data_IF_552685784828
#
_entry.id   IF_552685784828
#
_cell.length_a   1.000
_cell.length_b   1.000
_cell.length_c   1.000
_cell.angle_alpha   90.00
_cell.angle_beta   90.00
_cell.angle_gamma   90.00
#
_symmetry.space_group_name_H-M   'P 1'
#
loop_
_entity.id
_entity.type
_entity.pdbx_description
1 polymer ?
#
# COMPACT_ATOMS: atom_id res chain seq x y z
N UNK A 1 -0.07 17.24 79.46
CA UNK A 1 0.22 17.60 78.40
C UNK A 1 1.02 15.99 77.68
N UNK A 2 0.28 15.39 77.54
CA UNK A 2 0.24 14.36 76.68
C UNK A 2 -0.22 14.53 74.90
N UNK A 3 0.54 14.15 74.29
CA UNK A 3 0.28 14.54 73.21
C UNK A 3 0.08 13.46 72.49
N UNK A 4 -1.16 12.55 71.84
CA UNK A 4 -1.90 11.66 70.90
C UNK A 4 -1.25 11.79 69.46
N UNK A 5 -0.60 11.36 68.64
CA UNK A 5 -0.01 11.17 67.70
C UNK A 5 -0.88 10.16 66.94
N UNK A 6 -1.80 11.29 66.08
CA UNK A 6 -2.48 10.49 65.10
C UNK A 6 -2.23 10.23 63.59
N UNK A 7 -2.03 8.70 63.89
CA UNK A 7 -1.36 8.16 62.52
C UNK A 7 -2.54 7.82 61.52
N UNK A 8 -2.53 9.29 60.39
CA UNK A 8 -2.84 9.02 59.05
C UNK A 8 -2.59 7.72 58.26
N UNK A 9 -3.52 6.81 57.88
CA UNK A 9 -3.00 5.98 57.24
C UNK A 9 -3.99 6.66 55.55
N UNK A 10 -2.50 6.97 54.99
CA UNK A 10 -2.90 7.00 53.56
C UNK A 10 -3.34 5.79 52.68
N UNK A 11 -4.46 5.75 52.38
CA UNK A 11 -4.63 4.32 51.43
C UNK A 11 -4.37 5.19 49.92
N UNK A 12 -3.01 4.80 49.29
CA UNK A 12 -3.01 4.65 48.25
C UNK A 12 -4.04 4.20 47.31
N UNK A 13 -4.81 4.81 46.55
CA UNK A 13 -5.62 4.30 45.38
C UNK A 13 -4.57 4.27 44.40
N UNK A 14 -4.34 3.04 44.15
CA UNK A 14 -3.37 2.77 42.98
C UNK A 14 -4.96 2.30 42.15
N UNK A 15 -4.94 3.36 40.79
CA UNK A 15 -5.77 2.92 39.71
C UNK A 15 -4.75 1.83 39.34
N UNK A 16 -5.55 0.80 39.01
CA UNK A 16 -5.28 -0.46 38.37
C UNK A 16 -5.58 -0.04 37.02
N UNK A 17 -4.22 0.43 35.99
CA UNK A 17 -4.60 0.76 34.55
C UNK A 17 -5.27 -0.47 33.83
N UNK A 18 -6.70 -0.30 33.38
CA UNK A 18 -6.93 -1.10 32.60
C UNK A 18 -6.05 -1.52 31.74
N UNK A 19 -5.90 -2.65 31.34
CA UNK A 19 -5.05 -2.84 30.12
C UNK A 19 -5.86 -2.58 29.02
N UNK A 20 -5.28 -1.47 28.13
CA UNK A 20 -5.82 -1.04 27.20
C UNK A 20 -4.94 -2.26 26.19
N UNK A 21 -6.18 -2.88 25.75
CA UNK A 21 -5.94 -4.03 24.62
C UNK A 21 -5.75 -2.95 23.50
N UNK A 22 -4.26 -3.65 22.50
CA UNK A 22 -3.65 -2.81 21.63
C UNK A 22 -4.53 -2.21 20.96
N UNK A 23 -4.84 -1.30 20.08
CA UNK A 23 -5.43 -1.24 19.06
C UNK A 23 -4.79 0.24 18.26
N UNK A 24 -4.94 -0.12 16.19
CA UNK A 24 -4.12 0.23 15.37
C UNK A 24 -4.28 1.01 14.81
N UNK A 25 -4.27 1.99 14.53
CA UNK A 25 -4.06 3.04 13.01
C UNK A 25 -3.46 2.29 12.09
N UNK A 26 -3.80 3.11 11.13
CA UNK A 26 -3.05 2.73 9.48
C UNK A 26 -1.61 3.39 10.38
N UNK A 27 -0.62 3.03 9.82
CA UNK A 27 1.23 3.56 9.60
C UNK A 27 1.38 4.71 8.51
N UNK A 28 0.02 4.87 7.85
CA UNK A 28 -0.10 6.17 6.44
C UNK A 28 -1.56 7.33 7.04
N UNK A 29 -0.75 8.25 6.31
CA UNK A 29 -2.34 8.66 5.99
C UNK A 29 -2.81 9.15 5.01
N UNK A 30 -3.34 7.96 4.56
CA UNK A 30 -4.19 7.82 3.26
C UNK A 30 -5.80 7.12 3.03
N UNK A 31 -6.11 7.25 1.69
CA UNK A 31 -7.30 6.86 1.42
C UNK A 31 -7.03 5.04 0.66
N UNK A 32 -7.32 4.25 1.80
CA UNK A 32 -7.65 2.98 0.92
C UNK A 32 -8.49 2.75 -0.22
N UNK A 33 -7.40 2.12 -1.24
CA UNK A 33 -8.24 2.06 -2.48
C UNK A 33 -7.85 2.74 -3.55
N UNK A 34 -7.47 4.16 -2.57
CA UNK A 34 -7.10 5.32 -3.55
C UNK A 34 -5.20 5.63 -3.46
N UNK A 35 -5.59 5.75 -2.66
CA UNK A 35 -3.71 6.42 -2.20
C UNK A 35 -3.35 5.55 -1.52
N UNK A 36 -3.57 4.60 -0.88
CA UNK A 36 -3.11 3.20 -0.93
C UNK A 36 -3.84 2.14 -1.00
N UNK A 37 -3.04 1.09 -0.86
CA UNK A 37 -3.38 -0.04 -1.05
C UNK A 37 -3.05 -1.20 0.03
N UNK A 38 -3.31 -2.19 0.67
CA UNK A 38 -3.04 -3.53 1.20
C UNK A 38 -2.83 -4.51 0.09
N UNK A 39 -1.49 -5.00 -0.35
CA UNK A 39 -1.70 -6.05 -1.25
C UNK A 39 -1.16 -7.19 -0.58
N UNK A 40 -0.73 -7.60 0.49
CA UNK A 40 -0.36 -8.95 1.08
C UNK A 40 -0.48 -8.97 2.71
N UNK A 41 -1.17 -9.95 3.28
CA UNK A 41 -1.71 -10.34 4.38
C UNK A 41 -0.38 -11.16 5.27
N UNK A 42 -0.76 -11.39 6.63
CA UNK A 42 -0.39 -12.30 7.08
C UNK A 42 -0.66 -13.90 6.66
N UNK A 43 0.63 -14.68 6.37
CA UNK A 43 0.10 -15.86 6.31
C UNK A 43 -0.53 -17.05 7.14
N UNK A 44 -1.27 -16.70 7.38
CA UNK A 44 -2.03 -17.95 8.09
C UNK A 44 -2.05 -19.42 7.96
N UNK A 45 -1.67 -19.78 6.90
CA UNK A 45 -0.96 -21.45 6.37
C UNK A 45 0.43 -21.61 5.68
N UNK A 46 1.26 -21.50 6.75
CA UNK A 46 2.53 -21.63 6.04
C UNK A 46 3.10 -23.20 5.41
N UNK A 47 3.86 -22.55 4.23
CA UNK A 47 4.14 -23.57 3.29
C UNK A 47 3.40 -23.47 2.01
N UNK A 48 3.75 -24.10 0.72
CA UNK A 48 3.00 -23.94 -0.16
C UNK A 48 1.79 -23.64 -0.72
N UNK A 49 0.93 -23.93 0.35
CA UNK A 49 -0.54 -23.40 -0.02
C UNK A 49 -0.85 -21.84 0.91
N UNK A 50 0.07 -21.08 1.09
CA UNK A 50 -0.02 -19.57 2.06
C UNK A 50 -1.48 -19.31 1.85
N UNK A 51 -1.89 -18.76 2.55
CA UNK A 51 -3.02 -18.12 2.49
C UNK A 51 -3.44 -17.06 3.38
N UNK A 52 -4.31 -15.53 2.92
CA UNK A 52 -4.57 -14.61 3.73
C UNK A 52 -5.41 -15.04 4.75
N UNK A 53 -5.65 -14.29 5.64
CA UNK A 53 -7.24 -14.56 6.85
C UNK A 53 -8.46 -14.98 6.47
N UNK A 54 -8.83 -15.06 5.12
CA UNK A 54 -9.96 -15.19 4.12
C UNK A 54 -9.61 -16.10 3.95
N UNK A 55 -8.82 -16.88 4.04
CA UNK A 55 -8.36 -17.82 2.96
C UNK A 55 -7.94 -18.08 1.15
N UNK A 56 -7.94 -16.83 1.12
CA UNK A 56 -7.57 -15.88 -0.13
C UNK A 56 -5.75 -16.48 -0.59
N UNK A 57 -5.34 -15.76 -1.74
CA UNK A 57 -3.93 -16.07 -1.97
C UNK A 57 -3.21 -14.52 -1.76
N UNK A 58 -4.19 -13.58 -0.96
CA UNK A 58 -2.79 -12.19 -1.05
C UNK A 58 -2.00 -12.27 0.17
N UNK A 59 -0.92 -13.47 0.28
CA UNK A 59 0.45 -13.78 1.03
C UNK A 59 0.82 -14.55 0.26
N UNK A 60 2.28 -14.88 1.23
CA UNK A 60 3.07 -15.94 0.55
C UNK A 60 3.81 -16.83 1.56
N UNK A 61 4.34 -17.82 1.57
CA UNK A 61 4.76 -18.77 2.37
C UNK A 61 5.75 -17.94 3.31
N UNK A 62 5.36 -18.08 4.90
CA UNK A 62 6.00 -17.40 5.89
C UNK A 62 6.06 -15.72 5.84
N UNK A 63 4.82 -15.26 5.06
CA UNK A 63 4.67 -13.62 5.20
C UNK A 63 4.34 -13.41 6.78
N UNK A 64 4.70 -12.38 7.47
CA UNK A 64 4.77 -12.34 9.01
C UNK A 64 3.83 -10.81 9.23
N UNK A 65 3.48 -10.18 8.15
CA UNK A 65 2.82 -9.05 8.58
C UNK A 65 2.15 -8.52 7.10
N UNK A 66 1.30 -7.56 7.38
CA UNK A 66 0.31 -6.88 6.25
C UNK A 66 1.45 -5.77 5.20
N UNK A 67 1.32 -5.82 3.82
CA UNK A 67 2.11 -4.75 3.14
C UNK A 67 1.11 -4.14 2.80
N UNK A 68 1.37 -2.64 3.16
CA UNK A 68 0.47 -1.55 2.62
C UNK A 68 1.26 -0.40 1.78
N UNK A 69 1.06 -0.62 0.46
CA UNK A 69 1.80 0.43 -0.56
C UNK A 69 0.87 1.80 -0.83
N UNK A 70 1.83 2.07 -1.51
CA UNK A 70 1.69 3.11 -2.58
C UNK A 70 1.10 2.57 -4.01
N UNK A 71 0.97 3.66 -5.19
CA UNK A 71 0.53 2.57 -6.92
C UNK A 71 1.92 2.57 -7.04
N UNK A 72 3.12 3.19 -6.95
CA UNK A 72 4.55 3.24 -7.88
C UNK A 72 5.47 3.86 -6.70
N UNK A 73 6.39 4.03 -7.69
CA UNK A 73 7.69 4.76 -6.93
C UNK A 73 7.94 5.93 -6.77
N UNK A 74 7.19 6.80 -8.16
CA UNK A 74 6.76 8.06 -7.68
C UNK A 74 6.04 8.50 -6.87
N UNK A 75 5.13 7.42 -6.21
CA UNK A 75 3.86 8.30 -4.89
C UNK A 75 4.95 8.43 -3.81
N UNK A 76 5.71 6.94 -3.91
CA UNK A 76 6.78 6.41 -2.83
C UNK A 76 7.67 8.52 -2.42
N UNK A 77 8.62 8.40 -3.61
CA UNK A 77 9.60 9.65 -3.71
C UNK A 77 8.87 11.07 -3.29
N UNK A 78 7.72 11.20 -3.56
CA UNK A 78 6.76 12.50 -3.45
C UNK A 78 6.84 12.68 -1.81
N UNK A 79 6.95 11.70 -1.20
CA UNK A 79 7.44 11.43 0.18
C UNK A 79 6.28 11.00 1.28
N UNK A 80 6.11 10.10 1.55
CA UNK A 80 4.86 9.26 2.44
C UNK A 80 5.36 8.89 3.97
N UNK A 81 4.86 10.04 4.49
CA UNK A 81 5.22 9.68 6.02
C UNK A 81 4.71 8.39 6.61
N UNK A 82 5.70 7.79 7.40
CA UNK A 82 5.30 6.43 8.13
C UNK A 82 4.58 6.49 9.77
N UNK A 83 3.63 6.71 10.05
CA UNK A 83 2.89 6.87 11.28
C UNK A 83 3.20 5.93 12.43
N UNK A 84 3.32 6.22 13.68
CA UNK A 84 3.13 5.14 14.85
C UNK A 84 1.73 4.58 14.55
N UNK A 85 1.65 3.52 14.66
CA UNK A 85 0.35 2.74 14.22
C UNK A 85 -0.42 2.77 15.81
N UNK A 86 0.22 3.04 16.95
CA UNK A 86 -0.29 3.02 18.34
C UNK A 86 0.76 3.82 19.11
N UNK A 87 0.17 4.09 20.29
CA UNK A 87 1.48 4.56 21.27
C UNK A 87 2.29 4.08 21.82
N UNK A 88 3.77 4.31 22.20
CA UNK A 88 4.52 2.96 22.09
C UNK A 88 5.85 3.92 22.73
N UNK A 89 6.87 2.61 23.48
CA UNK A 89 8.49 3.34 23.41
C UNK A 89 8.95 2.59 22.31
N UNK A 90 9.77 3.33 21.19
CA UNK A 90 10.82 2.95 20.37
C UNK A 90 11.86 1.66 21.14
N UNK A 91 11.67 0.39 20.69
CA UNK A 91 12.44 -0.94 21.26
C UNK A 91 13.66 -0.68 20.37
N UNK A 92 13.62 -0.48 19.15
CA UNK A 92 14.94 -0.48 18.16
C UNK A 92 14.61 -0.01 16.98
N UNK A 93 15.60 0.22 16.25
CA UNK A 93 15.66 0.82 15.12
C UNK A 93 17.22 0.35 14.36
N UNK A 94 17.03 0.37 12.50
CA UNK A 94 17.72 0.55 11.97
C UNK A 94 17.58 1.36 11.15
N UNK A 95 18.42 2.19 10.43
CA UNK A 95 18.47 3.04 9.29
C UNK A 95 20.51 3.02 8.77
N UNK A 96 20.16 3.46 7.33
CA UNK A 96 21.53 3.08 6.31
C UNK A 96 21.56 1.85 5.35
N UNK A 97 20.60 1.30 6.07
CA UNK A 97 20.47 -0.22 4.48
C UNK A 97 19.90 1.17 2.77
N UNK A 98 20.80 1.00 1.85
CA UNK A 98 20.31 1.85 0.72
C UNK A 98 19.22 0.64 -0.25
N UNK A 99 18.46 1.02 -0.97
CA UNK A 99 17.28 1.15 -1.69
C UNK A 99 17.97 -0.11 -2.92
N UNK A 100 17.43 -1.44 -3.10
CA UNK A 100 17.77 -2.35 -3.65
C UNK A 100 19.26 -3.18 -3.02
N UNK A 101 19.20 -2.71 -1.99
CA UNK A 101 20.24 -4.05 -0.87
C UNK A 101 19.70 -5.03 -0.52
N UNK A 102 20.33 -6.43 -0.24
CA UNK A 102 19.70 -6.90 0.90
C UNK A 102 20.66 -7.83 1.25
N UNK A 103 21.45 -6.91 2.67
CA UNK A 103 22.45 -7.58 3.06
C UNK A 103 21.50 -9.30 3.89
N UNK A 104 22.46 -10.34 4.60
CA UNK A 104 22.09 -10.92 5.19
C UNK A 104 21.73 -11.13 6.19
N UNK A 105 20.52 -11.52 6.67
CA UNK A 105 19.78 -11.09 8.38
C UNK A 105 19.27 -9.70 8.38
N UNK A 106 18.88 -8.85 7.02
CA UNK A 106 18.49 -7.62 6.97
C UNK A 106 16.88 -7.46 5.87
N UNK A 107 16.13 -8.31 6.10
CA UNK A 107 14.92 -8.29 4.93
C UNK A 107 14.13 -7.57 5.63
N UNK A 108 13.88 -7.17 6.77
CA UNK A 108 13.55 -5.91 7.04
C UNK A 108 14.01 -4.50 6.53
N UNK A 109 14.89 -4.38 6.55
CA UNK A 109 15.28 -3.60 5.75
C UNK A 109 15.61 -2.54 6.84
N UNK A 110 15.82 -1.22 6.71
CA UNK A 110 15.62 0.32 7.66
C UNK A 110 14.27 -0.26 7.93
N UNK A 111 14.04 0.40 9.47
CA UNK A 111 12.84 -0.11 10.60
C UNK A 111 12.79 0.13 11.70
N UNK A 112 11.61 0.29 12.29
CA UNK A 112 11.27 0.81 13.71
C UNK A 112 10.67 -0.10 14.63
N UNK A 113 11.16 -0.88 15.79
CA UNK A 113 10.20 -1.82 16.64
C UNK A 113 10.06 -1.07 17.36
N UNK A 114 8.67 -0.88 17.99
CA UNK A 114 7.61 -0.30 19.16
C UNK A 114 7.28 -1.19 20.03
N UNK A 115 7.24 -0.79 21.08
CA UNK A 115 6.97 -1.98 22.34
C UNK A 115 5.50 -0.90 22.61
N UNK A 116 4.42 -1.74 22.94
CA UNK A 116 3.18 -0.99 23.48
C UNK A 116 2.75 -1.68 24.61
N UNK A 117 3.70 -1.80 25.45
CA UNK A 117 3.24 -2.76 26.72
C UNK A 117 2.71 -3.98 26.75
N UNK A 118 2.49 -4.59 28.06
CA UNK A 118 1.87 -6.00 27.80
C UNK A 118 2.17 -7.08 27.11
N UNK A 119 3.73 -6.96 26.65
CA UNK A 119 3.98 -8.11 25.47
C UNK A 119 3.49 -7.70 24.16
N UNK A 120 3.24 -6.28 23.72
CA UNK A 120 2.34 -6.12 22.33
C UNK A 120 3.56 -5.51 21.56
N UNK A 121 3.92 -5.62 20.56
CA UNK A 121 5.07 -5.18 19.70
C UNK A 121 4.81 -4.88 18.23
N UNK A 122 4.97 -4.17 17.87
CA UNK A 122 4.95 -3.79 16.04
C UNK A 122 6.14 -3.28 15.37
N UNK A 123 6.29 -3.68 14.39
CA UNK A 123 7.95 -3.28 13.63
C UNK A 123 6.87 -3.48 11.92
N UNK A 124 7.91 -2.11 11.89
CA UNK A 124 7.98 -1.40 10.91
C UNK A 124 8.97 -1.43 9.64
N UNK A 125 9.25 -2.09 8.43
CA UNK A 125 10.14 -2.30 7.44
C UNK A 125 9.94 -1.57 6.26
N UNK A 126 11.37 -1.64 5.41
CA UNK A 126 11.27 -1.10 3.82
C UNK A 126 11.26 0.50 4.47
N UNK A 127 11.68 0.78 5.54
CA UNK A 127 11.91 2.47 5.24
C UNK A 127 13.07 3.18 4.51
N UNK A 128 12.87 4.71 3.93
CA UNK A 128 13.55 5.13 3.19
C UNK A 128 14.68 5.38 4.48
N UNK A 129 15.94 4.86 3.22
CA UNK A 129 17.61 4.99 3.86
C UNK A 129 17.81 6.77 4.62
N UNK A 130 18.10 6.67 5.77
CA UNK A 130 18.20 7.94 6.01
C UNK A 130 16.88 9.38 6.53
N UNK A 131 15.58 8.48 6.37
CA UNK A 131 14.41 9.02 7.07
C UNK A 131 13.93 8.99 8.45
N UNK A 132 14.70 7.93 8.87
CA UNK A 132 13.95 7.92 10.59
C UNK A 132 14.34 8.86 11.39
N UNK A 133 13.53 9.03 12.24
CA UNK A 133 13.33 10.68 12.72
C UNK A 133 13.40 9.73 14.36
N UNK A 134 13.67 8.92 14.79
CA UNK A 134 13.59 8.40 16.03
C UNK A 134 14.12 7.44 16.56
N UNK A 135 14.14 7.66 18.36
CA UNK A 135 16.07 6.56 19.07
C UNK A 135 14.91 5.56 19.75
N UNK A 136 15.74 4.51 20.17
CA UNK A 136 15.47 4.06 21.08
C UNK A 136 15.42 4.24 22.44
N UNK A 137 14.19 4.49 23.24
CA UNK A 137 13.55 4.95 24.15
C UNK A 137 12.49 5.93 24.22
N UNK A 138 12.71 6.47 22.91
CA UNK A 138 11.64 7.44 22.51
C UNK A 138 9.89 7.10 22.75
N UNK A 139 9.30 7.97 23.63
CA UNK A 139 8.24 7.64 23.85
C UNK A 139 7.18 8.69 22.71
N UNK A 140 6.48 7.47 21.59
CA UNK A 140 5.85 7.53 21.19
C UNK A 140 4.01 8.21 21.10
N UNK A 141 3.26 8.73 20.44
CA UNK A 141 1.96 8.93 20.30
C UNK A 141 1.43 8.69 18.80
N UNK A 142 0.06 7.67 18.92
CA UNK A 142 -0.30 7.44 18.02
C UNK A 142 -0.06 8.42 16.38
N UNK A 143 -0.10 8.33 15.50
CA UNK A 143 0.12 8.94 14.22
C UNK A 143 1.11 9.99 14.44
N UNK A 144 1.91 9.63 15.19
CA UNK A 144 3.22 10.39 15.08
C UNK A 144 4.08 10.10 14.08
N UNK A 145 4.86 10.53 13.37
CA UNK A 145 5.84 10.91 12.06
C UNK A 145 6.70 9.91 12.69
N UNK A 146 7.25 9.03 11.68
CA UNK A 146 8.48 8.08 12.91
C UNK A 146 9.62 8.29 11.34
N UNK A 147 9.42 7.67 10.18
CA UNK A 147 10.36 7.43 9.12
C UNK A 147 9.62 7.82 7.79
N UNK A 148 9.88 7.79 7.13
CA UNK A 148 9.25 7.80 5.09
C UNK A 148 9.51 6.58 4.58
N UNK A 149 8.50 6.37 3.98
CA UNK A 149 8.34 4.94 3.03
C UNK A 149 9.56 4.80 2.05
N UNK A 150 9.56 3.41 1.89
CA UNK A 150 11.12 3.18 1.22
C UNK A 150 11.03 1.83 0.19
N UNK A 151 12.33 1.20 -0.10
CA UNK A 151 12.16 0.17 -0.54
C UNK A 151 13.33 -0.20 -0.20
N UNK A 152 13.67 -0.38 0.97
CA UNK A 152 15.03 -1.41 1.42
C UNK A 152 14.58 -2.38 2.18
N UNK A 153 15.67 -3.40 2.22
CA UNK A 153 15.74 -4.67 2.47
C UNK A 153 15.15 -5.87 1.38
N UNK A 154 14.07 -6.67 1.98
CA UNK A 154 14.02 -7.21 0.64
C UNK A 154 12.51 -7.18 0.15
N UNK A 155 12.32 -6.13 -0.18
CA UNK A 155 11.01 -6.01 -0.84
C UNK A 155 11.21 -5.68 -2.58
N UNK A 156 10.08 -5.43 -2.94
CA UNK A 156 9.54 -5.32 -4.86
C UNK A 156 9.09 -4.22 -5.20
N UNK A 157 8.35 -3.94 -4.20
CA UNK A 157 7.27 -2.20 -4.39
C UNK A 157 7.35 -1.67 -3.54
N UNK A 158 7.38 -0.21 -3.16
CA UNK A 158 7.27 0.89 -2.59
C UNK A 158 5.77 0.08 -1.35
N UNK A 159 6.21 -0.04 0.02
CA UNK A 159 5.30 -0.23 0.99
C UNK A 159 5.73 -0.54 2.11
N UNK A 160 5.37 -0.48 3.27
CA UNK A 160 5.58 -0.53 4.87
C UNK A 160 4.77 -1.67 5.16
N UNK A 161 5.60 -2.46 5.25
CA UNK A 161 5.69 -3.82 6.25
C UNK A 161 5.88 -4.22 7.44
N UNK A 162 4.21 -3.72 7.84
CA UNK A 162 3.82 -4.14 9.59
C UNK A 162 3.73 -5.28 10.11
N UNK A 163 4.76 -5.85 10.79
CA UNK A 163 4.26 -7.27 11.76
C UNK A 163 3.73 -6.41 13.29
N UNK A 164 2.91 -7.89 13.85
CA UNK A 164 2.60 -7.17 14.82
C UNK A 164 3.09 -8.46 16.09
N UNK A 165 3.19 -8.44 16.96
CA UNK A 165 3.89 -9.44 17.89
C UNK A 165 3.35 -9.47 19.13
N UNK A 166 2.54 -10.65 19.66
CA UNK A 166 1.96 -10.60 21.42
C UNK A 166 3.15 -11.60 22.04
N UNK A 167 3.92 -11.05 22.60
CA UNK A 167 5.02 -11.91 23.70
C UNK A 167 6.21 -12.58 23.06
N UNK A 168 6.50 -11.97 20.94
CA UNK A 168 7.17 -12.77 21.03
C UNK A 168 6.46 -13.33 19.84
N UNK A 169 5.60 -13.91 19.32
CA UNK A 169 4.94 -14.69 19.39
C UNK A 169 4.45 -13.49 17.62
N UNK A 170 4.14 -13.84 16.22
CA UNK A 170 3.41 -12.94 15.13
C UNK A 170 2.09 -13.27 15.33
N UNK A 171 1.16 -11.85 15.36
CA UNK A 171 -0.59 -11.98 15.31
C UNK A 171 -0.93 -11.20 13.96
N UNK A 172 -1.83 -12.19 13.54
CA UNK A 172 -2.71 -11.48 12.62
C UNK A 172 -3.72 -10.00 13.26
N UNK A 173 -3.28 -8.87 12.74
CA UNK A 173 -4.10 -8.45 13.25
C UNK A 173 -5.62 -7.86 12.45
N UNK A 174 -6.00 -8.70 11.54
CA UNK A 174 -7.17 -8.77 11.01
C UNK A 174 -7.92 -9.86 11.69
N UNK A 175 -7.43 -11.15 12.33
CA UNK A 175 -8.29 -12.23 12.92
C UNK A 175 -8.08 -11.82 14.31
N UNK A 176 -7.50 -10.85 14.76
CA UNK A 176 -7.07 -10.39 16.32
C UNK A 176 -8.09 -8.95 16.32
N UNK A 177 -8.65 -8.59 15.78
CA UNK A 177 -9.29 -7.19 15.81
C UNK A 177 -8.32 -5.96 16.84
N UNK A 178 -7.72 -5.73 15.60
CA UNK A 178 -6.30 -4.95 16.49
C UNK A 178 -6.86 -3.41 15.83
N UNK A 179 -7.55 -3.56 14.56
CA UNK A 179 -7.70 -2.22 14.07
C UNK A 179 -8.41 -1.25 14.75
N UNK A 180 -8.19 -0.14 14.63
CA UNK A 180 -9.18 0.96 15.56
C UNK A 180 -10.41 0.92 14.34
N UNK A 181 -10.25 1.06 13.17
CA UNK A 181 -11.18 1.06 12.04
C UNK A 181 -10.89 -0.03 11.23
N UNK A 182 -11.25 -1.10 11.51
CA UNK A 182 -10.55 -2.66 10.34
C UNK A 182 -11.20 -1.92 9.03
N UNK A 183 -9.54 -2.20 8.00
CA UNK A 183 -9.59 -1.48 6.50
C UNK A 183 -11.04 -2.94 6.24
N UNK A 184 -11.39 -2.50 5.04
CA UNK A 184 -12.17 -3.57 4.13
C UNK A 184 -11.43 -4.66 3.61
N UNK A 185 -11.69 -5.78 3.06
CA UNK A 185 -10.76 -6.51 2.67
C UNK A 185 -10.97 -6.66 1.06
N UNK A 186 -10.05 -6.09 0.64
CA UNK A 186 -9.49 -5.72 -1.00
C UNK A 186 -9.00 -7.13 -1.62
N UNK A 187 -9.65 -7.64 -2.25
CA UNK A 187 -9.31 -9.54 -3.21
C UNK A 187 -8.35 -9.10 -4.34
N UNK A 188 -7.90 -7.76 -4.37
CA UNK A 188 -7.17 -7.21 -5.82
C UNK A 188 -7.58 -6.16 -6.06
N UNK A 189 -6.85 -4.94 -6.85
CA UNK A 189 -7.30 -3.73 -7.26
C UNK A 189 -6.61 -3.00 -8.27
N UNK A 190 -7.08 -2.14 -8.65
CA UNK A 190 -6.28 -1.16 -9.70
C UNK A 190 -5.39 -0.05 -8.83
N UNK A 191 -4.14 0.25 -8.83
CA UNK A 191 -3.00 1.01 -8.59
C UNK A 191 -2.83 2.22 -8.98
N UNK A 192 -2.88 1.82 -10.45
CA UNK A 192 -2.82 3.49 -11.57
C UNK A 192 -3.10 3.23 -13.12
N UNK A 193 -4.19 3.66 -13.33
CA UNK A 193 -4.23 3.68 -14.87
C UNK A 193 -3.42 5.00 -15.75
N UNK A 194 -3.17 5.71 -16.75
CA UNK A 194 -3.24 6.83 -17.39
C UNK A 194 -2.87 6.39 -19.48
N UNK A 195 -2.31 7.42 -19.81
CA UNK A 195 -2.40 7.11 -21.39
C UNK A 195 -1.04 7.53 -21.58
N UNK A 196 -0.62 7.04 -22.89
CA UNK A 196 0.80 6.81 -23.51
C UNK A 196 0.45 7.05 -25.06
N UNK A 197 1.75 7.61 -25.70
CA UNK A 197 1.70 7.38 -26.82
C UNK A 197 2.08 5.76 -27.47
N UNK A 198 2.48 5.51 -26.79
CA UNK A 198 2.57 3.88 -27.11
C UNK A 198 2.73 2.95 -26.29
N UNK A 199 2.61 1.31 -25.87
CA UNK A 199 2.58 0.58 -24.75
C UNK A 199 3.71 1.11 -24.20
N UNK A 200 3.88 1.45 -22.69
CA UNK A 200 4.83 1.57 -21.60
C UNK A 200 5.71 0.32 -21.34
N UNK A 201 7.17 0.34 -21.05
CA UNK A 201 7.56 -0.82 -20.54
C UNK A 201 6.89 -0.95 -19.03
N UNK A 202 7.13 -2.31 -18.62
CA UNK A 202 6.34 -2.30 -17.22
C UNK A 202 7.76 -1.89 -16.11
N UNK A 203 8.58 -1.59 -16.32
CA UNK A 203 9.52 -0.82 -15.57
C UNK A 203 9.08 0.96 -15.63
N UNK A 204 8.84 1.53 -16.74
CA UNK A 204 7.88 3.02 -16.23
C UNK A 204 6.98 2.84 -15.63
N UNK A 205 6.15 1.71 -15.75
CA UNK A 205 4.59 1.26 -15.15
C UNK A 205 4.83 1.80 -13.48
N UNK A 206 6.04 0.62 -13.10
CA UNK A 206 6.00 0.37 -11.76
C UNK A 206 6.87 1.80 -10.83
N UNK A 207 7.56 2.65 -12.41
CA UNK A 207 8.57 4.00 -11.72
C UNK A 207 7.47 5.55 -11.51
N UNK A 208 5.98 5.09 -11.60
CA UNK A 208 5.04 6.32 -12.14
C UNK A 208 5.60 7.19 -13.59
N UNK A 209 6.47 6.94 -14.29
CA UNK A 209 7.14 7.56 -15.59
C UNK A 209 5.84 7.54 -16.80
N UNK A 210 5.15 6.79 -16.55
CA UNK A 210 4.66 6.27 -18.16
C UNK A 210 3.30 6.66 -18.35
N UNK A 211 2.94 7.43 -17.48
CA UNK A 211 1.80 8.51 -17.84
C UNK A 211 1.99 9.58 -18.75
N UNK A 212 1.56 10.04 -19.78
CA UNK A 212 1.46 11.50 -20.32
C UNK A 212 0.38 12.67 -19.99
N UNK A 213 0.81 13.93 -19.37
CA UNK A 213 -0.57 14.48 -19.10
C UNK A 213 -1.25 14.99 -20.47
N UNK A 214 -0.44 15.16 -21.64
CA UNK A 214 -0.64 15.61 -22.89
C UNK A 214 -0.32 14.62 -23.97
N UNK A 215 -0.92 14.82 -24.96
CA UNK A 215 -0.51 14.42 -26.61
C UNK A 215 -0.63 15.28 -26.89
N UNK A 216 0.23 15.36 -28.55
CA UNK A 216 -0.08 15.98 -29.84
C UNK A 216 -1.23 15.12 -30.72
N UNK A 217 -1.88 16.17 -30.98
CA UNK A 217 -3.12 15.30 -32.62
C UNK A 217 -2.56 14.29 -33.38
N UNK A 218 -1.26 14.93 -33.31
CA UNK A 218 -0.46 13.63 -34.12
C UNK A 218 0.28 12.56 -33.45
N UNK A 219 0.08 11.91 -32.17
CA UNK A 219 0.41 11.25 -31.69
C UNK A 219 0.66 9.51 -32.45
N UNK A 220 1.35 8.76 -32.64
CA UNK A 220 1.16 7.54 -33.22
C UNK A 220 0.39 6.81 -33.00
N UNK A 221 0.08 6.52 -31.52
CA UNK A 221 -1.52 5.85 -30.94
C UNK A 221 -1.62 6.86 -29.60
N UNK A 222 -3.33 6.10 -29.63
CA UNK A 222 -3.62 6.44 -27.94
C UNK A 222 -3.64 5.38 -27.17
N UNK A 223 -2.86 5.13 -26.34
CA UNK A 223 -2.62 4.06 -25.34
C UNK A 223 -3.24 4.35 -23.98
N UNK A 224 -4.19 3.64 -23.74
CA UNK A 224 -4.75 3.19 -21.96
C UNK A 224 -4.26 2.41 -21.40
N UNK A 225 -3.49 2.50 -20.37
CA UNK A 225 -3.07 1.46 -19.63
C UNK A 225 -3.28 1.48 -18.01
N UNK A 226 -3.47 0.22 -17.48
CA UNK A 226 -3.52 0.02 -16.80
C UNK A 226 -2.57 -0.82 -15.33
N UNK A 227 -2.55 -0.50 -14.39
CA UNK A 227 -1.36 -1.20 -13.73
C UNK A 227 -1.98 -1.87 -12.30
N UNK A 228 -2.12 -2.97 -11.28
CA UNK A 228 -2.94 -3.67 -10.49
C UNK A 228 -1.98 -4.89 -9.94
N UNK A 229 -3.05 -4.90 -8.55
CA UNK A 229 -2.49 -6.34 -7.97
C UNK A 229 -3.56 -7.43 -7.90
N UNK A 230 -3.22 -8.48 -6.99
CA UNK A 230 -3.96 -9.33 -6.72
C UNK A 230 -5.09 -9.93 -7.86
N UNK A 231 -4.61 -9.77 -9.11
CA UNK A 231 -5.07 -10.57 -10.62
C UNK A 231 -4.92 -11.68 -10.43
N UNK A 232 -6.17 -12.78 -10.81
CA UNK A 232 -6.24 -14.06 -10.67
C UNK A 232 -6.90 -14.57 -12.19
N UNK A 233 -6.35 -16.02 -12.34
CA UNK A 233 -7.01 -16.47 -13.42
C UNK A 233 -8.25 -16.44 -13.73
N UNK A 234 -9.15 -15.66 -14.57
CA UNK A 234 -10.36 -15.69 -15.06
C UNK A 234 -10.87 -14.35 -15.06
N UNK A 235 -9.72 -13.46 -14.19
CA UNK A 235 -10.03 -12.06 -14.23
C UNK A 235 -10.34 -11.50 -15.42
N UNK A 236 -11.21 -10.42 -15.15
CA UNK A 236 -11.85 -9.53 -16.69
C UNK A 236 -11.12 -8.28 -16.43
N UNK A 237 -10.82 -7.81 -17.38
CA UNK A 237 -10.20 -6.29 -17.28
C UNK A 237 -10.99 -5.45 -18.58
N UNK A 238 -11.80 -4.67 -18.08
CA UNK A 238 -12.79 -3.80 -19.04
C UNK A 238 -11.83 -2.70 -19.34
N UNK A 239 -11.52 -1.99 -20.63
CA UNK A 239 -10.94 -1.13 -20.84
C UNK A 239 -11.59 -0.41 -22.04
N UNK A 240 -12.14 1.20 -21.49
CA UNK A 240 -12.45 2.01 -22.58
C UNK A 240 -11.68 3.43 -22.93
N UNK A 241 -12.19 4.01 -24.11
CA UNK A 241 -11.52 5.35 -23.98
C UNK A 241 -12.94 6.39 -24.81
N UNK A 242 -13.24 7.25 -24.75
CA UNK A 242 -14.20 8.02 -25.18
C UNK A 242 -13.37 9.61 -25.31
N UNK A 243 -13.86 9.66 -26.53
CA UNK A 243 -13.27 11.34 -26.81
C UNK A 243 -14.78 12.67 -26.86
N UNK A 244 -14.04 13.49 -26.68
CA UNK A 244 -15.26 15.05 -26.15
C UNK A 244 -16.40 15.22 -26.00
N UNK A 245 -17.33 14.75 -27.08
CA UNK A 245 -18.11 14.22 -27.44
C UNK A 245 -18.93 13.09 -26.96
N UNK A 246 -17.91 12.16 -26.21
CA UNK A 246 -18.75 10.77 -25.61
C UNK A 246 -18.69 9.96 -26.46
N UNK A 247 -17.92 10.47 -27.74
CA UNK A 247 -18.28 8.64 -28.80
C UNK A 247 -16.89 7.91 -28.55
N UNK A 248 -17.38 6.37 -28.61
CA UNK A 248 -16.08 5.40 -28.22
C UNK A 248 -14.85 6.18 -29.32
N UNK A 249 -13.80 6.09 -28.42
CA UNK A 249 -12.08 5.45 -29.59
C UNK A 249 -12.20 4.59 -29.62
N UNK A 250 -12.18 3.51 -28.79
CA UNK A 250 -11.89 2.25 -28.36
C UNK A 250 -12.61 1.59 -27.31
N UNK A 251 -13.05 0.30 -27.39
CA UNK A 251 -13.32 -0.44 -26.03
C UNK A 251 -12.77 -1.90 -26.58
N UNK A 252 -12.51 -2.48 -25.54
CA UNK A 252 -11.70 -3.66 -25.05
C UNK A 252 -11.88 -4.31 -23.93
N UNK A 253 -12.11 -5.81 -24.14
CA UNK A 253 -12.43 -6.68 -22.73
C UNK A 253 -10.80 -7.69 -22.93
N UNK A 254 -10.22 -8.16 -21.52
CA UNK A 254 -8.99 -9.24 -21.49
C UNK A 254 -9.67 -9.77 -20.72
N UNK A 255 -9.68 -11.13 -20.81
CA UNK A 255 -9.94 -12.06 -19.53
C UNK A 255 -8.19 -12.44 -19.39
N UNK A 256 -7.85 -12.52 -17.70
CA UNK A 256 -6.26 -12.95 -17.29
C UNK A 256 -5.95 -15.03 -17.23
N UNK A 257 -5.24 -15.25 -17.99
CA UNK A 257 -5.09 -16.31 -18.34
C UNK A 257 -3.93 -16.89 -16.94
N UNK A 258 -3.71 -16.21 -16.12
CA UNK A 258 -2.81 -16.71 -15.03
C UNK A 258 -3.25 -15.68 -13.60
N UNK A 259 -3.10 -16.05 -12.31
CA UNK A 259 -3.24 -15.36 -11.46
C UNK A 259 -1.41 -14.93 -11.30
N UNK A 260 -1.56 -13.83 -10.53
CA UNK A 260 -0.05 -12.47 -10.82
C UNK A 260 -0.17 -11.69 -8.99
N UNK A 261 0.67 -11.69 -8.84
CA UNK A 261 0.65 -10.92 -7.57
C UNK A 261 0.75 -9.39 -7.82
N UNK A 262 1.39 -9.27 -9.11
CA UNK A 262 0.99 -7.32 -9.70
C UNK A 262 0.96 -8.01 -11.10
N UNK A 263 0.28 -6.95 -11.85
CA UNK A 263 0.25 -7.00 -13.18
C UNK A 263 0.08 -5.49 -14.11
N UNK A 264 0.21 -5.64 -15.19
CA UNK A 264 -0.38 -4.37 -15.93
C UNK A 264 -0.87 -5.00 -17.34
N UNK A 265 -1.50 -4.26 -17.75
CA UNK A 265 -2.51 -4.35 -19.17
C UNK A 265 -2.31 -3.13 -19.61
N UNK A 266 -2.34 -3.15 -20.99
CA UNK A 266 -2.71 -1.87 -22.19
C UNK A 266 -3.16 -1.72 -22.84
N UNK A 267 -4.30 -1.21 -23.81
CA UNK A 267 -4.64 -1.33 -24.93
C UNK A 267 -5.02 0.11 -25.59
N UNK A 268 -4.84 0.16 -27.12
CA UNK A 268 -4.66 1.43 -27.53
C UNK A 268 -4.69 1.05 -29.43
N UNK A 269 -5.21 2.27 -30.23
CA UNK A 269 -5.68 2.31 -31.30
C UNK A 269 -4.87 3.41 -31.94
N UNK A 270 -4.16 2.71 -33.15
CA UNK A 270 -3.05 3.63 -33.95
C UNK A 270 -3.94 4.61 -34.53
N UNK A 271 -2.97 5.82 -34.75
CA UNK A 271 -3.25 6.95 -35.77
C UNK A 271 -3.90 6.13 -37.01
N UNK A 272 -4.95 6.23 -37.26
CA UNK A 272 -5.39 5.58 -38.67
C UNK A 272 -6.38 6.58 -39.74
N UNK A 273 -6.67 8.18 -39.14
CA UNK A 273 -6.88 9.21 -39.80
C UNK A 273 -6.02 10.59 -39.70
N UNK A 274 -5.60 11.60 -40.28
CA UNK A 274 -4.36 12.05 -39.89
C UNK A 274 -4.05 12.81 -38.64
N UNK A 275 -4.68 13.07 -37.99
CA UNK A 275 -5.00 13.34 -36.37
C UNK A 275 -6.16 13.41 -35.63
N UNK A 276 -5.61 12.88 -34.47
CA UNK A 276 -6.96 12.39 -33.58
C UNK A 276 -7.36 13.56 -33.21
N UNK A 277 -9.15 13.40 -32.36
CA UNK A 277 -9.55 14.74 -32.35
C UNK A 277 -9.15 15.42 -31.19
N UNK A 278 -8.93 16.57 -31.04
CA UNK A 278 -8.48 17.32 -30.43
C UNK A 278 -9.50 17.78 -28.98
N UNK A 279 -8.69 17.95 -27.55
CA UNK A 279 -9.75 18.01 -27.11
C UNK A 279 -9.57 16.73 -25.85
N UNK A 280 -10.60 16.45 -24.83
CA UNK A 280 -10.10 15.78 -23.66
C UNK A 280 -10.73 14.68 -24.06
N UNK A 281 -10.16 13.62 -23.53
CA UNK A 281 -10.84 12.27 -23.47
C UNK A 281 -10.49 11.56 -22.54
N UNK A 282 -11.34 10.63 -21.98
CA UNK A 282 -11.44 9.90 -21.11
C UNK A 282 -11.06 8.31 -21.31
N UNK A 283 -10.74 8.17 -19.84
CA UNK A 283 -10.24 6.57 -20.20
C UNK A 283 -11.03 5.88 -18.86
N UNK A 284 -11.43 4.65 -19.07
CA UNK A 284 -11.97 4.22 -18.00
C UNK A 284 -11.52 2.13 -17.92
N UNK A 285 -10.85 2.41 -17.00
CA UNK A 285 -10.41 0.73 -16.32
C UNK A 285 -11.30 0.00 -15.46
N UNK A 286 -11.76 -1.07 -15.85
CA UNK A 286 -12.92 -1.80 -14.92
C UNK A 286 -12.21 -3.11 -14.85
N UNK A 287 -11.54 -3.53 -13.46
CA UNK A 287 -11.19 -4.61 -13.05
C UNK A 287 -12.60 -5.85 -12.49
N UNK A 288 -13.04 -7.03 -12.73
CA UNK A 288 -13.59 -7.68 -12.36
C UNK A 288 -13.35 -9.43 -12.39
N UNK A 289 -14.23 -9.78 -11.36
CA UNK A 289 -13.89 -10.79 -10.59
C UNK A 289 -15.01 -11.93 -10.56
N UNK A 290 -15.40 -13.04 -11.30
CA UNK A 290 -16.97 -13.88 -11.39
C UNK A 290 -18.22 -12.93 -11.96
N UNK A 291 -17.88 -11.75 -12.88
CA UNK A 291 -19.07 -10.94 -12.89
C UNK A 291 -19.40 -9.81 -11.82
N UNK A 292 -18.46 -10.00 -11.29
CA UNK A 292 -18.74 -8.61 -9.92
C UNK A 292 -17.65 -7.53 -10.21
N UNK A 293 -17.67 -6.32 -10.58
CA UNK A 293 -16.73 -5.30 -10.29
C UNK A 293 -15.97 -5.21 -8.90
N UNK A 294 -14.99 -5.87 -8.74
CA UNK A 294 -13.70 -5.13 -7.77
C UNK A 294 -13.15 -3.62 -7.50
N UNK A 295 -12.75 -3.40 -8.54
CA UNK A 295 -12.22 -1.82 -8.82
C UNK A 295 -12.42 -0.84 -10.22
N UNK A 296 -13.04 0.36 -10.11
CA UNK A 296 -13.14 0.80 -11.45
C UNK A 296 -11.91 2.21 -11.05
N UNK A 297 -11.05 2.54 -12.35
CA UNK A 297 -10.42 4.03 -12.19
C UNK A 297 -11.23 4.83 -13.76
N UNK A 298 -11.21 5.95 -13.47
CA UNK A 298 -11.44 6.76 -14.40
C UNK A 298 -10.31 7.63 -14.99
N UNK A 299 -9.51 8.18 -15.67
CA UNK A 299 -8.07 9.24 -16.05
C UNK A 299 -8.93 9.77 -17.31
N UNK A 300 -8.22 11.19 -17.42
CA UNK A 300 -8.31 12.20 -19.00
C UNK A 300 -6.87 12.45 -19.66
N UNK A 301 -6.89 12.29 -20.76
CA UNK A 301 -5.89 12.85 -21.33
C UNK A 301 -6.11 14.09 -21.69
N UNK A 302 -5.25 15.57 -22.43
CA UNK A 302 -5.68 16.33 -23.08
C UNK A 302 -4.95 16.43 -24.77
N UNK A 303 -5.70 15.90 -26.10
CA UNK A 303 -4.84 15.69 -27.33
C UNK A 303 -4.98 17.12 -28.17
N UNK A 304 -3.60 17.79 -28.59
CA UNK A 304 -3.30 18.87 -28.78
C UNK A 304 -3.19 20.20 -28.47
N UNK A 305 -2.93 20.54 -27.04
CA UNK A 305 -2.08 21.03 -26.07
C UNK A 305 -0.93 21.19 -26.75
N UNK A 306 -0.94 22.13 -27.73
CA UNK A 306 0.69 22.46 -27.73
C UNK A 306 1.75 22.95 -26.82
N UNK A 307 3.04 23.01 -27.19
CA UNK A 307 3.86 24.27 -26.71
C UNK A 307 3.50 25.53 -26.63
#
# INVERSE_FOLDING_TARGET
MRLFAALTMILAFGTAAMAQDLRLCLPLDCTLGETCFIQQYVDTDPGPGARDFTGGPLSYDGHQGTDIRVPDRQAMTDGVPILAPAAGRVRGVRDGVPDGTFPDGQDCGNGVAIDHGNGWETQLCHLSNGSVQVAVGDILRVGQPIAEMGMTGRTQFPHVHITVRQNGTVVDPFTADLWQAEPDYEPGGLLRIGFADAIPDYQQIKDGTAEAETLPVTAPALVLWAYMFGGREGDIIEMTVTDSDGQSVFETEVTLDRTQAQLFRAAGQRLSDPQWQAGRHTGTVVLKRDGVTLDSLVTDIVLGVGP
#
